data_IF_330787879752
#
_entry.id   IF_330787879752
#
_cell.length_a   1.000
_cell.length_b   1.000
_cell.length_c   1.000
_cell.angle_alpha   90.00
_cell.angle_beta   90.00
_cell.angle_gamma   90.00
#
_symmetry.space_group_name_H-M   'P 1'
#
loop_
_entity.id
_entity.type
_entity.pdbx_description
1 polymer ?
#
# COMPACT_ATOMS: atom_id res chain seq x y z
N UNK A 1 -7.54 -40.53 -21.93
CA UNK A 1 -7.05 -39.83 -21.06
C UNK A 1 -6.80 -38.61 -20.95
N UNK A 2 -6.92 -37.48 -20.48
CA UNK A 2 -6.52 -36.06 -21.08
C UNK A 2 -5.67 -35.37 -19.38
N UNK A 3 -4.34 -35.37 -19.57
CA UNK A 3 -3.69 -35.17 -18.52
C UNK A 3 -3.84 -33.68 -18.41
N UNK A 4 -3.70 -33.14 -17.23
CA UNK A 4 -3.90 -31.55 -17.34
C UNK A 4 -2.13 -31.09 -16.37
N UNK A 5 -1.58 -30.37 -16.78
CA UNK A 5 -0.66 -30.32 -16.24
C UNK A 5 -0.34 -28.53 -16.21
N UNK A 6 -0.07 -28.34 -14.53
CA UNK A 6 -0.19 -27.27 -14.28
C UNK A 6 1.78 -26.73 -14.29
N UNK A 7 1.73 -25.63 -15.43
CA UNK A 7 3.10 -25.15 -15.41
C UNK A 7 2.93 -23.41 -14.49
N UNK A 8 3.96 -23.91 -13.71
CA UNK A 8 4.28 -22.36 -12.47
C UNK A 8 5.37 -21.87 -13.42
N UNK A 9 5.90 -20.61 -13.43
CA UNK A 9 6.83 -19.91 -13.28
C UNK A 9 7.44 -19.22 -12.32
N UNK A 10 8.26 -19.00 -11.70
CA UNK A 10 8.64 -17.92 -10.17
C UNK A 10 9.29 -16.77 -11.06
N UNK A 11 8.74 -15.66 -10.20
CA UNK A 11 9.08 -13.95 -10.50
C UNK A 11 10.58 -13.83 -10.83
N UNK A 12 11.17 -14.44 -10.13
CA UNK A 12 12.49 -14.56 -10.30
C UNK A 12 13.11 -14.82 -11.77
N UNK A 13 12.39 -16.36 -12.20
CA UNK A 13 12.78 -16.40 -13.53
C UNK A 13 11.88 -15.67 -14.68
N UNK A 14 11.85 -14.85 -14.27
CA UNK A 14 11.08 -13.73 -15.49
C UNK A 14 11.57 -12.34 -15.42
N UNK A 15 12.09 -12.11 -14.24
CA UNK A 15 12.26 -10.46 -13.91
C UNK A 15 13.55 -10.11 -13.02
N UNK A 16 14.61 -10.70 -13.94
CA UNK A 16 16.05 -10.50 -13.39
C UNK A 16 16.59 -8.63 -12.91
N UNK A 17 15.52 -7.98 -14.00
CA UNK A 17 15.63 -6.42 -13.87
C UNK A 17 14.90 -5.61 -12.36
N UNK A 18 14.23 -6.38 -11.14
CA UNK A 18 13.87 -6.18 -10.21
C UNK A 18 14.48 -6.15 -9.07
N UNK A 19 15.04 -5.02 -8.04
CA UNK A 19 15.45 -5.12 -6.98
C UNK A 19 14.91 -6.30 -6.23
N UNK A 20 15.66 -6.47 -5.13
CA UNK A 20 15.38 -7.48 -4.52
C UNK A 20 14.61 -6.91 -3.16
N UNK A 21 13.38 -7.97 -3.37
CA UNK A 21 12.21 -7.21 -1.93
C UNK A 21 13.01 -7.41 -0.46
N UNK A 22 13.17 -6.30 -0.07
CA UNK A 22 13.01 -6.43 1.35
C UNK A 22 12.16 -6.91 2.06
N UNK A 23 12.54 -7.11 3.39
CA UNK A 23 10.49 -7.78 4.45
C UNK A 23 11.34 -7.67 5.68
N UNK A 24 10.59 -6.66 6.72
CA UNK A 24 11.14 -6.35 7.51
C UNK A 24 9.71 -6.22 8.94
N UNK A 25 9.66 -7.00 9.51
CA UNK A 25 8.82 -6.51 10.83
C UNK A 25 9.41 -5.67 11.85
N UNK A 26 8.29 -5.03 12.28
CA UNK A 26 8.49 -3.61 12.60
C UNK A 26 7.04 -3.79 14.03
N UNK A 27 7.46 -4.15 15.37
CA UNK A 27 6.47 -3.98 16.32
C UNK A 27 6.16 -2.72 16.91
N UNK A 28 5.19 -2.04 16.45
CA UNK A 28 4.14 -1.02 17.04
C UNK A 28 3.87 -1.59 18.29
N UNK A 29 4.12 -0.93 19.60
CA UNK A 29 3.53 -0.79 20.69
C UNK A 29 2.27 0.70 20.55
N UNK A 30 1.07 0.54 20.39
CA UNK A 30 0.28 1.81 20.03
C UNK A 30 -0.16 2.47 21.19
N UNK A 31 0.67 3.24 21.84
CA UNK A 31 1.12 4.29 22.38
C UNK A 31 0.90 5.47 21.21
N UNK A 32 0.78 6.88 21.98
CA UNK A 32 0.50 7.91 20.45
C UNK A 32 2.11 8.46 20.71
N UNK A 33 3.11 8.22 21.47
CA UNK A 33 4.54 8.35 21.13
C UNK A 33 4.72 7.87 19.65
N UNK A 34 4.26 6.62 19.73
CA UNK A 34 5.10 5.56 18.05
C UNK A 34 4.43 6.45 16.78
N UNK A 35 2.87 6.94 16.42
CA UNK A 35 3.19 7.80 15.38
C UNK A 35 4.11 8.83 15.05
N UNK A 36 5.07 9.35 16.03
CA UNK A 36 6.19 9.37 15.77
C UNK A 36 7.34 8.56 15.09
N UNK A 37 7.06 6.87 15.08
CA UNK A 37 8.07 5.85 13.66
C UNK A 37 7.76 5.95 12.59
N UNK A 38 5.95 6.33 12.35
CA UNK A 38 5.52 6.01 11.14
C UNK A 38 6.04 7.36 10.63
N UNK A 39 6.12 8.85 11.49
CA UNK A 39 6.72 9.50 10.58
C UNK A 39 8.31 9.97 10.21
N UNK A 40 8.82 8.92 11.00
CA UNK A 40 10.26 8.74 10.25
C UNK A 40 10.49 7.95 9.37
N UNK A 41 9.36 7.05 8.97
CA UNK A 41 9.24 6.58 7.88
C UNK A 41 8.51 7.84 7.15
N UNK A 42 7.96 8.55 7.21
CA UNK A 42 7.20 9.54 6.50
C UNK A 42 8.21 10.41 5.57
N UNK A 43 9.73 10.69 6.79
CA UNK A 43 10.88 11.53 6.37
C UNK A 43 11.83 11.24 5.97
N UNK A 44 12.46 10.47 5.86
CA UNK A 44 13.35 9.71 5.08
C UNK A 44 13.45 8.94 3.84
N UNK A 45 11.73 8.64 3.97
CA UNK A 45 11.75 8.31 1.83
C UNK A 45 11.16 9.17 1.13
N UNK A 46 11.46 9.99 0.31
CA UNK A 46 10.65 10.81 -0.66
C UNK A 46 10.26 9.74 -1.36
N UNK A 47 9.60 8.70 -0.77
CA UNK A 47 8.96 7.83 -2.05
C UNK A 47 7.65 7.54 -1.68
N UNK A 48 7.16 6.82 -2.52
CA UNK A 48 5.86 6.40 -2.64
C UNK A 48 5.46 5.44 -2.34
N UNK A 49 4.71 4.58 -0.67
CA UNK A 49 4.66 3.82 0.28
C UNK A 49 2.79 3.68 -0.26
N UNK A 50 2.74 2.30 0.20
CA UNK A 50 1.46 1.43 0.45
C UNK A 50 1.28 1.29 1.64
N UNK A 51 0.06 0.87 2.54
CA UNK A 51 -0.15 0.85 3.58
C UNK A 51 -1.04 -0.61 3.68
N UNK A 52 -1.65 -1.24 3.81
CA UNK A 52 -2.50 -2.29 3.57
C UNK A 52 -2.88 -2.50 5.49
N UNK A 53 -4.30 -2.13 4.96
CA UNK A 53 -4.77 -2.65 6.35
C UNK A 53 -6.25 -3.48 6.04
N UNK A 54 -6.82 -4.27 7.24
CA UNK A 54 -7.90 -5.18 7.21
C UNK A 54 -8.77 -4.39 7.82
N UNK A 55 -9.25 -3.92 8.69
CA UNK A 55 -10.03 -3.28 8.85
C UNK A 55 -10.68 -1.69 8.80
N UNK A 56 -12.08 -1.51 8.57
CA UNK A 56 -12.15 0.31 8.48
C UNK A 56 -11.67 1.16 9.28
N UNK A 57 -11.99 0.52 10.47
CA UNK A 57 -11.82 1.90 11.09
C UNK A 57 -9.88 2.26 11.41
N UNK A 58 -9.59 0.99 11.02
CA UNK A 58 -7.66 1.40 11.26
C UNK A 58 -7.62 1.94 9.72
N UNK A 59 -8.28 1.90 8.57
CA UNK A 59 -8.04 2.46 7.03
C UNK A 59 -8.16 3.72 7.55
N UNK A 60 -9.83 4.46 8.06
CA UNK A 60 -10.20 5.55 8.38
C UNK A 60 -9.20 6.29 9.27
N UNK A 61 -8.81 5.64 10.07
CA UNK A 61 -7.74 6.45 11.24
C UNK A 61 -6.37 6.87 11.13
N UNK A 62 -6.17 5.68 9.80
CA UNK A 62 -4.34 6.26 8.77
C UNK A 62 -5.08 7.65 8.34
N UNK A 63 -6.09 7.15 7.43
CA UNK A 63 -6.37 8.18 6.14
C UNK A 63 -6.19 9.70 7.00
N UNK A 64 -7.10 9.99 7.73
CA UNK A 64 -7.28 10.92 8.51
C UNK A 64 -6.07 11.39 9.18
N UNK A 65 -5.09 10.77 9.91
CA UNK A 65 -3.87 10.90 10.05
C UNK A 65 -2.78 11.45 9.37
N UNK A 66 -3.01 10.86 8.23
CA UNK A 66 -2.32 11.17 6.87
C UNK A 66 -2.47 12.83 6.28
N UNK A 67 -4.42 13.05 6.25
CA UNK A 67 -4.44 14.54 6.07
C UNK A 67 -4.36 15.56 6.97
N UNK A 68 -4.07 14.97 8.67
CA UNK A 68 -3.23 16.07 9.51
C UNK A 68 -2.25 16.50 8.96
N UNK A 69 -1.56 15.65 9.16
CA UNK A 69 0.07 15.78 8.73
C UNK A 69 -0.01 15.74 7.38
N UNK A 70 -0.75 16.77 6.20
CA UNK A 70 -0.46 17.19 5.28
C UNK A 70 0.00 16.60 4.45
N UNK A 71 0.08 14.80 4.52
CA UNK A 71 0.78 13.96 3.30
C UNK A 71 -0.38 13.56 2.33
N UNK A 72 -0.21 14.09 1.21
CA UNK A 72 -1.41 14.08 -0.06
C UNK A 72 -1.20 11.96 -0.20
N UNK A 73 -2.58 11.49 -0.39
CA UNK A 73 -3.37 10.44 0.01
C UNK A 73 -4.24 10.05 -0.82
N UNK A 74 -4.13 8.58 -1.11
CA UNK A 74 -5.41 7.92 -2.03
C UNK A 74 -6.06 6.97 -0.46
N UNK A 75 -6.89 6.64 -1.16
CA UNK A 75 -7.60 5.24 -0.06
C UNK A 75 -8.38 4.34 -1.05
N UNK A 76 -7.61 3.33 -1.14
CA UNK A 76 -9.07 2.13 -1.78
C UNK A 76 -9.46 1.03 -0.73
N UNK A 77 -10.34 0.71 -0.35
CA UNK A 77 -11.38 0.18 0.10
C UNK A 77 -12.47 -0.88 -0.62
N UNK A 78 -13.56 -1.73 0.51
CA UNK A 78 -14.15 -2.46 -0.27
C UNK A 78 -15.69 -1.36 -0.80
N UNK A 79 -15.72 -0.12 -0.06
CA UNK A 79 -16.91 1.01 -0.61
C UNK A 79 -16.24 1.69 -1.82
N UNK A 80 -14.89 1.36 -2.25
CA UNK A 80 -14.52 2.34 -3.29
C UNK A 80 -15.26 2.14 -4.42
N UNK A 81 -15.85 2.50 -5.27
CA UNK A 81 -16.26 1.95 -6.35
C UNK A 81 -15.42 1.26 -8.15
N UNK A 82 -15.51 0.62 -8.05
CA UNK A 82 -14.73 0.28 -9.55
C UNK A 82 -14.30 0.80 -10.53
N UNK A 83 -15.14 1.68 -10.99
CA UNK A 83 -14.81 3.05 -11.88
C UNK A 83 -14.07 4.14 -11.44
N UNK A 84 -13.77 4.21 -10.34
CA UNK A 84 -12.94 5.23 -9.64
C UNK A 84 -11.80 5.22 -9.16
N UNK A 85 -11.47 3.59 -9.19
CA UNK A 85 -10.17 2.80 -8.83
C UNK A 85 -9.08 3.07 -9.62
N UNK A 86 -9.43 2.64 -10.79
CA UNK A 86 -8.32 3.40 -11.65
C UNK A 86 -8.18 5.41 -11.74
N UNK A 87 -8.30 6.08 -11.94
CA UNK A 87 -8.06 7.45 -11.61
C UNK A 87 -7.45 7.44 -10.17
N UNK A 88 -7.68 6.90 -9.36
CA UNK A 88 -7.29 7.01 -8.42
C UNK A 88 -5.75 6.24 -8.16
N UNK A 89 -5.49 5.01 -8.64
CA UNK A 89 -4.08 4.71 -9.12
C UNK A 89 -3.45 5.42 -10.31
N UNK A 90 -3.63 6.40 -10.83
CA UNK A 90 -2.96 6.90 -11.70
C UNK A 90 -3.00 8.23 -10.84
N UNK A 91 -3.46 8.86 -10.66
CA UNK A 91 -3.29 10.03 -9.66
C UNK A 91 -2.07 9.15 -8.43
N UNK A 92 -2.25 8.43 -7.37
CA UNK A 92 -1.15 7.78 -7.04
C UNK A 92 0.32 7.79 -7.68
N UNK A 93 0.14 6.88 -9.00
CA UNK A 93 1.41 7.16 -9.96
C UNK A 93 2.13 8.74 -11.01
N UNK A 94 1.01 9.14 -11.13
CA UNK A 94 1.75 10.54 -11.53
C UNK A 94 1.76 11.42 -10.45
N UNK A 95 0.80 11.92 -9.66
CA UNK A 95 0.71 13.00 -9.01
C UNK A 95 1.81 12.82 -7.81
N UNK A 96 3.18 13.97 -7.67
CA UNK A 96 4.37 14.05 -6.94
C UNK A 96 4.11 14.50 -5.48
N UNK A 97 2.35 14.99 -5.39
CA UNK A 97 2.06 15.72 -4.25
C UNK A 97 0.95 13.97 -3.49
N UNK A 98 1.10 12.98 -4.02
CA UNK A 98 0.45 11.92 -3.69
C UNK A 98 1.88 10.76 -3.13
N UNK A 99 1.86 10.79 -1.83
CA UNK A 99 3.31 9.97 -1.47
C UNK A 99 2.50 8.47 -0.88
N UNK A 100 1.27 8.36 -0.41
CA UNK A 100 1.05 7.70 0.20
C UNK A 100 -0.07 6.73 -0.65
N UNK A 101 -1.00 5.62 -0.09
CA UNK A 101 -1.99 4.65 -0.65
C UNK A 101 -2.51 3.80 0.35
N UNK A 102 -3.57 4.02 0.94
CA UNK A 102 -3.78 2.84 1.73
C UNK A 102 -5.46 2.33 1.46
N UNK A 103 -4.65 0.78 1.28
CA UNK A 103 -5.50 0.05 0.51
C UNK A 103 -5.89 -1.09 1.26
N UNK A 104 -7.20 -1.40 1.45
CA UNK A 104 -8.01 -2.67 2.17
C UNK A 104 -6.78 -4.21 1.69
N UNK A 105 -6.59 -5.11 2.28
CA UNK A 105 -6.04 -6.44 1.88
C UNK A 105 -6.66 -6.89 0.98
N UNK A 106 -8.05 -7.01 1.33
CA UNK A 106 -9.05 -7.62 0.54
C UNK A 106 -9.08 -6.81 -0.92
N UNK A 107 -8.92 -5.48 -1.55
CA UNK A 107 -8.95 -4.91 -2.38
C UNK A 107 -7.98 -4.99 -3.41
N UNK A 108 -6.43 -6.14 -2.73
CA UNK A 108 -5.35 -5.81 -3.75
C UNK A 108 -5.05 -7.29 -4.59
N UNK A 109 -6.27 -8.40 -4.45
CA UNK A 109 -6.26 -9.80 -5.09
C UNK A 109 -6.54 -9.40 -6.72
N UNK A 110 -6.29 -8.61 -7.82
CA UNK A 110 -6.67 -8.82 -8.96
C UNK A 110 -5.68 -9.39 -9.80
#
# INVERSE_FOLDING_TARGET
MKATVMIRRLKKDVLPQLPVKRRQQVFLNVEEKEMKCINALFREADCKFLIFAHHLQMIDSIHQYLLKKKVGCIRIDSSTPASSRQALVTDFQEKESIKAAVLSIKAGGV
#
